data_IF_517559263598
#
_entry.id   IF_517559263598
#
_cell.length_a   1.000
_cell.length_b   1.000
_cell.length_c   1.000
_cell.angle_alpha   90.00
_cell.angle_beta   90.00
_cell.angle_gamma   90.00
#
_symmetry.space_group_name_H-M   'P 1'
#
loop_
_entity.id
_entity.type
_entity.pdbx_description
1 polymer ?
#
# COMPACT_ATOMS: atom_id res chain seq x y z
N UNK A 1 27.00 0.31 -2.90
CA UNK A 1 25.74 1.11 -3.12
C UNK A 1 24.93 -0.27 -3.19
N UNK A 2 24.37 -0.31 -1.45
CA UNK A 2 23.47 -1.43 -1.20
C UNK A 2 22.14 -1.21 -1.30
N UNK A 3 21.07 -1.67 -2.07
CA UNK A 3 19.76 -1.72 -1.67
C UNK A 3 19.33 -2.63 -0.48
N UNK A 4 18.79 -1.77 0.10
CA UNK A 4 18.19 -2.31 2.02
C UNK A 4 17.06 -3.97 1.13
N UNK A 5 17.82 -4.86 1.45
CA UNK A 5 16.78 -6.37 1.51
C UNK A 5 15.41 -6.24 2.07
N UNK A 6 15.45 -5.09 2.56
CA UNK A 6 14.08 -4.50 2.82
C UNK A 6 12.53 -4.44 1.60
N UNK A 7 13.16 -3.66 0.40
CA UNK A 7 13.02 -3.35 -0.63
C UNK A 7 12.13 -4.44 -1.51
N UNK A 8 11.52 -5.75 -0.83
CA UNK A 8 10.88 -7.25 -1.84
C UNK A 8 9.92 -6.88 -2.08
N UNK A 9 9.84 -6.28 -3.68
CA UNK A 9 8.49 -6.52 -4.41
C UNK A 9 7.64 -7.61 -3.84
N UNK A 10 6.32 -7.41 -3.87
CA UNK A 10 5.77 -7.74 -3.07
C UNK A 10 5.41 -9.05 -4.11
N UNK A 11 5.25 -8.87 -5.44
CA UNK A 11 5.78 -9.90 -6.47
C UNK A 11 6.35 -11.05 -6.56
N UNK A 12 7.62 -10.64 -6.24
CA UNK A 12 8.55 -11.30 -6.23
C UNK A 12 8.78 -12.41 -4.90
N UNK A 13 8.15 -11.96 -4.05
CA UNK A 13 7.74 -12.78 -3.16
C UNK A 13 6.54 -14.11 -3.48
N UNK A 14 5.57 -14.10 -4.49
CA UNK A 14 4.61 -14.39 -4.97
C UNK A 14 5.57 -15.90 -5.33
N UNK A 15 5.14 -16.93 -5.24
CA UNK A 15 5.46 -18.13 -5.82
C UNK A 15 5.85 -18.17 -7.46
N UNK A 16 4.86 -17.70 -7.88
CA UNK A 16 4.76 -17.68 -9.59
C UNK A 16 3.80 -16.32 -9.75
N UNK A 17 3.98 -15.50 -11.43
CA UNK A 17 2.90 -14.41 -11.78
C UNK A 17 1.73 -14.54 -11.53
N UNK A 18 1.19 -15.86 -11.83
CA UNK A 18 0.02 -15.96 -11.60
C UNK A 18 -0.68 -16.21 -10.07
N UNK A 19 0.16 -16.08 -9.31
CA UNK A 19 -0.28 -15.97 -7.77
C UNK A 19 -1.05 -14.54 -7.25
N UNK A 20 -0.48 -13.31 -8.39
CA UNK A 20 -1.36 -11.73 -8.34
C UNK A 20 -2.45 -11.95 -8.91
N UNK A 21 -3.34 -12.92 -10.13
CA UNK A 21 -4.32 -12.94 -10.26
C UNK A 21 -5.14 -13.36 -9.60
N UNK A 22 -4.52 -13.82 -7.89
CA UNK A 22 -5.74 -14.57 -6.76
C UNK A 22 -5.92 -13.59 -5.86
N UNK A 23 -4.77 -12.93 -5.84
CA UNK A 23 -5.27 -11.13 -5.21
C UNK A 23 -6.49 -10.62 -4.85
N UNK A 24 -7.22 -10.40 -4.03
CA UNK A 24 -8.43 -9.60 -3.70
C UNK A 24 -7.78 -8.91 -3.04
N UNK A 25 -7.75 -8.79 -2.17
CA UNK A 25 -7.66 -7.43 -1.35
C UNK A 25 -5.60 -7.49 -0.66
N UNK A 26 -5.24 -6.24 -1.10
CA UNK A 26 -3.63 -5.33 -0.50
C UNK A 26 -4.20 -4.51 0.63
N UNK A 27 -3.36 -4.76 1.86
CA UNK A 27 -3.01 -3.94 2.71
C UNK A 27 -1.80 -2.98 2.53
N UNK A 28 -1.98 -1.81 2.53
CA UNK A 28 -0.69 -0.99 2.21
C UNK A 28 -0.58 0.00 3.75
N UNK A 29 0.41 0.05 4.05
CA UNK A 29 0.90 0.95 5.34
C UNK A 29 0.79 2.65 4.60
N UNK A 30 -0.03 3.34 5.67
CA UNK A 30 -0.29 4.64 5.29
C UNK A 30 0.83 5.50 5.58
N UNK A 31 1.86 5.66 5.36
CA UNK A 31 2.30 6.98 5.63
C UNK A 31 2.11 8.01 5.75
N UNK A 32 2.77 9.21 6.28
CA UNK A 32 2.41 10.50 6.84
C UNK A 32 3.28 10.96 5.50
N UNK A 33 2.64 12.11 4.65
CA UNK A 33 3.29 12.13 3.16
C UNK A 33 4.44 13.41 3.82
N UNK A 34 4.27 13.45 4.84
CA UNK A 34 5.64 14.43 4.99
C UNK A 34 6.77 13.58 5.91
N UNK A 35 6.57 12.38 5.99
CA UNK A 35 7.77 11.30 6.34
C UNK A 35 7.95 10.43 4.78
N UNK A 36 9.27 11.39 3.74
CA UNK A 36 9.69 10.61 3.00
C UNK A 36 10.34 9.48 2.70
N UNK A 37 9.70 8.16 2.62
CA UNK A 37 10.27 6.67 2.92
C UNK A 37 10.28 6.38 1.13
N UNK A 38 11.44 5.44 1.00
CA UNK A 38 11.88 5.28 -0.54
C UNK A 38 10.77 4.10 -1.12
N UNK A 39 9.67 3.75 -0.46
CA UNK A 39 8.85 3.21 -1.65
C UNK A 39 7.61 4.25 -1.35
N UNK A 40 7.33 5.34 -0.91
CA UNK A 40 6.59 6.13 -1.57
C UNK A 40 6.19 6.46 -3.03
N UNK A 41 7.25 6.23 -3.76
CA UNK A 41 7.78 6.35 -5.04
C UNK A 41 6.92 5.03 -6.27
N UNK A 42 6.23 3.99 -5.18
CA UNK A 42 5.49 3.16 -6.17
C UNK A 42 3.90 4.22 -6.35
N UNK A 43 4.58 3.98 -7.91
CA UNK A 43 3.10 4.60 -8.73
C UNK A 43 2.03 3.52 -8.17
N UNK A 44 0.90 3.95 -7.96
CA UNK A 44 -0.59 3.45 -7.09
C UNK A 44 -1.27 2.90 -8.57
N UNK A 45 -0.87 3.52 -9.72
CA UNK A 45 -1.34 3.22 -10.82
C UNK A 45 -1.08 1.87 -11.28
N UNK A 46 0.15 1.95 -11.65
CA UNK A 46 1.07 0.30 -12.00
C UNK A 46 0.71 -0.30 -11.17
N UNK A 47 0.86 -0.27 -9.47
CA UNK A 47 0.59 -1.16 -8.43
C UNK A 47 -0.69 -1.96 -8.23
N UNK A 48 -1.88 -0.68 -8.73
CA UNK A 48 -3.41 -1.24 -8.95
C UNK A 48 -3.31 -2.67 -10.14
N UNK A 49 -2.78 -1.85 -11.24
CA UNK A 49 -2.90 -2.37 -12.35
C UNK A 49 -2.35 -4.11 -12.57
N UNK A 50 -1.19 -4.34 -11.31
CA UNK A 50 -0.36 -5.43 -11.05
C UNK A 50 -1.48 -6.44 -10.28
N UNK A 51 -2.33 -6.07 -9.70
CA UNK A 51 -3.37 -7.42 -9.70
C UNK A 51 -4.94 -6.98 -10.14
N UNK A 52 -5.24 -8.06 -11.09
CA UNK A 52 -6.08 -8.07 -12.19
C UNK A 52 -7.49 -8.13 -11.71
N UNK A 53 -7.52 -8.91 -10.35
CA UNK A 53 -8.83 -9.26 -9.41
C UNK A 53 -8.71 -8.77 -8.08
N UNK A 54 -8.73 -7.30 -8.27
CA UNK A 54 -7.93 -6.33 -6.58
C UNK A 54 -9.98 -5.59 -6.49
N UNK A 55 -10.60 -6.32 -5.47
CA UNK A 55 -11.35 -6.28 -4.82
C UNK A 55 -11.51 -4.89 -3.87
N UNK A 56 -10.34 -4.79 -3.12
CA UNK A 56 -10.11 -3.03 -2.66
C UNK A 56 -8.22 -3.00 -1.98
N UNK A 57 -8.27 -2.17 -1.69
CA UNK A 57 -7.09 -1.29 -1.48
C UNK A 57 -7.56 -0.96 0.39
N UNK A 58 -6.37 -1.90 1.37
CA UNK A 58 -6.18 -1.37 2.92
C UNK A 58 -5.52 -0.16 3.43
N UNK A 59 -5.46 0.67 3.16
CA UNK A 59 -4.89 1.54 3.78
C UNK A 59 -4.39 1.79 5.16
N UNK A 60 -3.25 1.17 6.05
CA UNK A 60 -3.63 0.80 7.23
C UNK A 60 -2.54 1.62 8.23
N UNK A 61 -2.79 2.67 8.63
CA UNK A 61 -2.38 3.23 9.96
C UNK A 61 -1.60 2.87 11.28
N UNK A 62 -0.32 2.93 10.70
CA UNK A 62 0.38 2.85 12.33
C UNK A 62 0.13 3.56 13.39
N UNK A 63 0.14 3.07 14.73
CA UNK A 63 0.02 3.55 16.16
C UNK A 63 0.69 4.51 16.51
N UNK A 64 0.59 5.81 16.48
CA UNK A 64 1.47 7.01 16.56
C UNK A 64 2.75 7.45 15.70
N UNK A 65 3.68 7.95 15.81
CA UNK A 65 5.05 8.14 14.65
C UNK A 65 5.89 7.15 15.60
N UNK A 66 5.79 6.70 16.81
CA UNK A 66 6.91 5.92 18.02
C UNK A 66 6.97 4.61 17.22
N UNK A 67 5.57 3.97 16.72
CA UNK A 67 6.23 2.77 16.03
C UNK A 67 7.20 2.29 15.22
N UNK A 68 7.21 3.44 14.07
CA UNK A 68 7.99 3.53 13.02
C UNK A 68 9.60 3.90 13.29
N UNK A 69 9.80 4.31 14.99
CA UNK A 69 10.95 4.87 15.25
C UNK A 69 11.42 3.74 16.17
N UNK A 70 10.75 2.90 16.72
CA UNK A 70 11.19 1.87 17.33
C UNK A 70 10.96 0.32 17.04
N UNK A 71 10.59 0.10 15.09
CA UNK A 71 11.30 -1.37 14.87
C UNK A 71 13.04 -1.35 14.86
N UNK A 72 13.79 -2.61 15.15
CA UNK A 72 14.81 -2.41 15.55
C UNK A 72 15.51 -2.87 14.48
N UNK A 73 16.24 -2.30 13.78
CA UNK A 73 17.03 -2.49 12.39
C UNK A 73 17.68 -3.34 12.82
N UNK A 74 17.04 -4.66 13.91
CA UNK A 74 18.19 -5.91 13.93
C UNK A 74 17.18 -6.68 13.66
N UNK A 75 18.41 -7.75 12.63
CA UNK A 75 17.52 -8.76 11.97
C UNK A 75 17.34 -10.04 13.31
N UNK A 76 16.09 -10.07 13.00
CA UNK A 76 15.73 -11.59 13.93
C UNK A 76 14.21 -11.82 14.26
N UNK A 77 13.18 -12.63 14.40
CA UNK A 77 11.85 -12.86 14.51
C UNK A 77 11.68 -12.39 15.34
N UNK A 78 11.41 -10.74 16.14
CA UNK A 78 10.86 -11.06 16.65
C UNK A 78 9.60 -11.06 17.22
N UNK A 79 9.10 -12.39 16.85
CA UNK A 79 7.99 -12.89 16.87
C UNK A 79 7.23 -12.48 18.19
N UNK A 80 6.62 -11.45 18.75
CA UNK A 80 5.56 -11.30 19.81
C UNK A 80 4.39 -11.83 18.80
N UNK A 81 3.89 -12.83 18.83
CA UNK A 81 2.94 -13.17 18.48
C UNK A 81 1.69 -12.30 18.99
N UNK A 82 1.28 -10.47 19.16
CA UNK A 82 0.41 -10.19 19.62
C UNK A 82 -0.29 -10.10 18.63
N UNK A 83 -1.92 -10.64 19.18
CA UNK A 83 -2.80 -10.58 18.37
C UNK A 83 -2.77 -9.01 18.09
N UNK A 84 -3.58 -8.60 16.49
CA UNK A 84 -3.62 -7.32 16.32
C UNK A 84 -4.74 -7.54 15.64
N UNK A 85 -5.96 -6.90 16.19
CA UNK A 85 -6.63 -6.11 15.61
C UNK A 85 -6.81 -4.82 14.83
N UNK A 86 -7.59 -5.16 13.29
CA UNK A 86 -7.48 -3.90 12.17
C UNK A 86 -9.18 -2.71 12.30
N UNK A 87 -8.76 -2.02 13.32
CA UNK A 87 -9.94 -0.94 13.40
C UNK A 87 -10.35 -0.22 12.54
N UNK A 88 -11.55 0.10 11.58
CA UNK A 88 -11.67 1.07 10.92
C UNK A 88 -11.09 2.52 11.40
N UNK A 89 -10.84 3.22 10.38
CA UNK A 89 -10.21 4.95 11.14
C UNK A 89 -11.31 5.60 10.79
N UNK A 90 -12.41 5.94 11.41
CA UNK A 90 -13.77 6.80 11.28
C UNK A 90 -13.19 8.41 11.19
N UNK A 91 -14.56 9.11 10.60
CA UNK A 91 -13.94 10.80 10.41
C UNK A 91 -13.06 11.21 9.53
N UNK A 92 -13.24 12.37 9.79
CA UNK A 92 -12.18 13.55 8.30
C UNK A 92 -10.69 12.35 8.04
N UNK A 93 -10.11 12.25 9.23
CA UNK A 93 -8.76 11.30 9.02
C UNK A 93 -8.81 10.38 7.68
N UNK A 94 -9.32 9.47 8.41
CA UNK A 94 -9.92 8.15 7.26
C UNK A 94 -10.05 9.12 6.30
N UNK A 95 -11.23 9.86 5.60
CA UNK A 95 -11.64 10.31 4.83
C UNK A 95 -10.37 11.19 4.15
N UNK A 96 -9.50 11.76 4.66
CA UNK A 96 -8.58 12.28 4.33
C UNK A 96 -6.96 11.57 3.52
N UNK A 97 -6.96 10.36 4.33
CA UNK A 97 -6.29 9.27 3.90
C UNK A 97 -6.80 8.45 2.54
N UNK A 98 -7.74 8.14 2.22
CA UNK A 98 -8.79 7.66 1.26
C UNK A 98 -8.63 8.30 -0.05
N UNK A 99 -8.70 9.82 0.46
CA UNK A 99 -8.66 10.77 -0.76
C UNK A 99 -7.48 11.29 -1.42
N UNK A 100 -6.40 11.21 -0.29
CA UNK A 100 -5.30 11.41 -0.62
C UNK A 100 -4.28 10.03 -1.90
N UNK A 101 -5.11 8.76 -1.63
CA UNK A 101 -4.73 7.76 -2.52
C UNK A 101 -5.27 7.89 -3.84
N UNK A 102 -6.47 8.31 -3.24
CA UNK A 102 -7.50 8.62 -4.92
C UNK A 102 -6.90 9.56 -5.65
N UNK A 103 -6.54 10.63 -5.19
CA UNK A 103 -5.77 11.51 -5.82
C UNK A 103 -4.62 11.35 -6.33
N UNK A 104 -3.97 10.81 -5.73
CA UNK A 104 -2.37 9.93 -6.36
C UNK A 104 -2.80 8.89 -7.82
N UNK A 105 -3.52 7.95 -7.16
CA UNK A 105 -3.96 7.00 -8.29
C UNK A 105 -4.70 7.86 -9.77
N UNK A 106 -5.31 8.78 -9.75
CA UNK A 106 -6.07 9.42 -10.89
C UNK A 106 -5.06 10.12 -11.56
N UNK A 107 -4.32 11.15 -10.68
CA UNK A 107 -3.01 11.53 -11.05
C UNK A 107 -2.08 11.10 -12.20
N UNK A 108 -1.77 9.97 -11.46
CA UNK A 108 -0.74 9.36 -12.48
C UNK A 108 -1.27 8.73 -13.23
N UNK A 109 -2.43 7.76 -13.28
CA UNK A 109 -3.82 7.17 -14.35
C UNK A 109 -3.44 8.05 -15.41
N UNK A 110 -3.92 9.25 -15.52
CA UNK A 110 -3.95 10.43 -15.98
C UNK A 110 -2.43 10.65 -17.12
N UNK A 111 -1.52 10.60 -15.85
CA UNK A 111 -0.55 11.06 -16.91
C UNK A 111 0.31 9.47 -17.83
N UNK A 112 -0.04 8.71 -17.20
CA UNK A 112 0.27 7.25 -17.88
C UNK A 112 -0.51 7.24 -18.78
N UNK A 113 -2.05 7.65 -19.17
CA UNK A 113 -2.61 7.59 -20.00
C UNK A 113 -2.19 8.32 -21.28
N UNK A 114 -2.05 9.92 -20.93
CA UNK A 114 -0.81 10.74 -21.99
C UNK A 114 0.07 10.65 -22.60
N UNK A 115 1.14 9.75 -21.46
CA UNK A 115 2.19 9.47 -21.89
C UNK A 115 2.12 8.19 -23.19
N UNK A 116 1.28 7.32 -23.06
CA UNK A 116 1.02 6.27 -23.90
C UNK A 116 0.50 6.45 -24.95
N UNK A 117 -0.32 7.20 -24.80
CA UNK A 117 -1.00 8.40 -26.09
C UNK A 117 0.04 8.74 -26.93
N UNK A 118 0.90 9.67 -26.40
CA UNK A 118 1.55 10.41 -26.88
C UNK A 118 2.39 9.37 -28.03
N UNK A 119 2.92 7.78 -27.47
CA UNK A 119 3.37 7.37 -27.89
C UNK A 119 2.89 6.47 -28.83
N UNK A 120 1.67 6.73 -29.48
CA UNK A 120 0.82 5.67 -30.39
C UNK A 120 0.44 4.34 -30.07
N UNK A 121 0.11 4.21 -28.73
CA UNK A 121 0.31 2.60 -27.94
C UNK A 121 -1.17 3.05 -27.14
N UNK A 122 -2.11 1.73 -27.31
CA UNK A 122 -3.42 1.57 -26.95
C UNK A 122 -3.25 1.58 -25.38
N UNK A 123 -4.00 2.66 -24.55
CA UNK A 123 -4.15 2.79 -23.02
C UNK A 123 -5.20 1.69 -22.68
N UNK A 124 -4.83 0.94 -21.81
CA UNK A 124 -6.09 0.46 -21.16
C UNK A 124 -5.86 1.13 -19.57
N UNK A 125 -7.30 1.70 -19.42
CA UNK A 125 -7.35 2.46 -17.91
C UNK A 125 -7.98 1.43 -16.86
N UNK A 126 -6.92 1.29 -15.72
CA UNK A 126 -7.57 1.15 -14.31
C UNK A 126 -8.99 1.43 -13.85
N UNK A 127 -9.91 0.46 -13.38
CA UNK A 127 -10.52 1.40 -12.22
C UNK A 127 -10.18 0.71 -10.96
N UNK A 128 -9.82 1.79 -10.37
CA UNK A 128 -9.89 2.11 -8.32
C UNK A 128 -10.38 1.30 -7.79
N UNK A 129 -10.64 0.36 -6.96
CA UNK A 129 -11.16 -0.54 -6.15
C UNK A 129 -11.12 0.34 -4.65
N UNK A 130 -12.21 0.18 -4.16
CA UNK A 130 -12.57 0.47 -3.20
C UNK A 130 -11.49 0.82 -1.98
N UNK A 131 -11.03 2.20 -1.44
CA UNK A 131 -10.13 2.36 -0.33
C UNK A 131 -10.66 2.52 0.88
N UNK A 132 -9.94 1.46 2.06
CA UNK A 132 -10.32 1.32 3.06
C UNK A 132 -9.35 1.83 3.71
N UNK A 133 -10.19 2.58 4.94
CA UNK A 133 -8.79 3.22 6.04
C UNK A 133 -8.87 2.08 7.48
N UNK A 134 -7.72 1.43 7.93
CA UNK A 134 -7.78 0.66 9.55
C UNK A 134 -6.56 1.25 10.06
N UNK A 135 -6.96 1.24 11.24
CA UNK A 135 -5.69 1.13 12.52
C UNK A 135 -5.37 -0.14 13.16
N UNK A 136 -3.77 -0.12 13.21
CA UNK A 136 -3.48 -1.58 13.69
C UNK A 136 -4.01 -1.25 15.14
N UNK A 137 -5.24 -1.90 16.19
CA UNK A 137 -5.04 -1.85 17.91
C UNK A 137 -4.44 -2.96 18.24
N UNK A 138 -3.81 -2.99 19.61
CA UNK A 138 -3.05 -4.30 20.50
C UNK A 138 -4.56 -4.66 20.99
N UNK A 139 -4.84 -6.43 20.86
CA UNK A 139 -5.78 -6.64 21.92
C UNK A 139 -4.74 -7.09 23.24
N UNK A 140 -5.68 -6.13 24.23
CA UNK A 140 -5.17 -6.76 25.86
C UNK A 140 -5.51 -8.04 25.89
N UNK A 141 -5.30 -9.08 26.28
CA UNK A 141 -5.64 -9.90 27.00
C UNK A 141 -5.49 -9.44 28.25
N UNK A 142 -6.46 -9.00 29.14
CA UNK A 142 -6.20 -9.27 30.94
C UNK A 142 -5.90 -9.76 31.75
#
# INVERSE_FOLDING_TARGET
MGYDDSLRDFGASMATPSDLQRVRVVALDSVDPREKRPWESYDKTVFVKSFPRLENVVMVRGLNRAWLSNIPRAMGPVQEEREVEFVPVEGEEGTRVAKGFEAAFFMEEEALSRIRCEMGEEYITATLPPVMVVSKKRIERG
#
